data_IF_962941809468
#
_entry.id   IF_962941809468
#
_cell.length_a   1.000
_cell.length_b   1.000
_cell.length_c   1.000
_cell.angle_alpha   90.00
_cell.angle_beta   90.00
_cell.angle_gamma   90.00
#
_symmetry.space_group_name_H-M   'P 1'
#
loop_
_entity.id
_entity.type
_entity.pdbx_description
1 polymer ?
#
# COMPACT_ATOMS: atom_id res chain seq x y z
N UNK A 1 18.75 79.65 -32.28
CA UNK A 1 20.42 79.18 -31.40
C UNK A 1 19.72 80.23 -30.25
N UNK A 2 20.31 79.65 -29.08
CA UNK A 2 20.43 80.06 -27.65
C UNK A 2 20.03 80.06 -26.58
N UNK A 3 19.79 78.81 -25.85
CA UNK A 3 19.25 79.07 -24.53
C UNK A 3 18.62 80.37 -23.95
N UNK A 4 17.86 80.33 -22.65
CA UNK A 4 17.67 80.73 -21.76
C UNK A 4 16.70 80.18 -20.73
N UNK A 5 17.45 79.27 -19.37
CA UNK A 5 16.91 79.45 -18.24
C UNK A 5 17.55 80.00 -17.14
N UNK A 6 16.79 80.75 -16.19
CA UNK A 6 17.59 80.82 -15.03
C UNK A 6 16.58 79.79 -13.69
N UNK A 7 17.66 79.86 -13.10
CA UNK A 7 17.12 78.76 -11.82
C UNK A 7 16.43 80.10 -10.65
N UNK A 8 15.85 80.61 -10.25
CA UNK A 8 15.87 81.10 -8.71
C UNK A 8 15.01 80.05 -7.79
N UNK A 9 16.23 80.21 -6.65
CA UNK A 9 15.79 79.52 -5.35
C UNK A 9 15.13 80.35 -4.66
N UNK A 10 13.98 79.86 -3.84
CA UNK A 10 13.90 80.13 -2.30
C UNK A 10 12.95 79.22 -1.27
N UNK A 11 14.01 79.18 -0.34
CA UNK A 11 14.02 78.08 0.93
C UNK A 11 12.88 78.16 1.54
N UNK A 12 12.09 77.24 1.95
CA UNK A 12 11.94 76.86 3.27
C UNK A 12 10.37 77.19 4.22
N UNK A 13 10.13 75.96 4.44
CA UNK A 13 8.28 75.95 5.66
C UNK A 13 7.38 75.61 4.72
N UNK A 14 6.48 74.49 4.27
CA UNK A 14 6.16 74.40 6.09
C UNK A 14 5.95 72.84 5.48
N UNK A 15 6.16 71.98 6.50
CA UNK A 15 5.94 70.12 6.87
C UNK A 15 4.97 70.75 7.43
N UNK A 16 4.03 70.06 7.24
CA UNK A 16 3.31 69.38 8.08
C UNK A 16 1.44 69.01 7.10
N UNK A 17 1.59 67.93 6.45
CA UNK A 17 0.49 67.50 6.27
C UNK A 17 0.87 65.96 5.31
N UNK A 18 1.64 64.62 6.08
CA UNK A 18 1.59 63.12 5.79
C UNK A 18 1.71 62.56 6.80
N UNK A 19 0.62 62.65 7.59
CA UNK A 19 0.82 61.97 8.76
C UNK A 19 -0.21 60.61 8.73
N UNK A 20 -1.78 60.87 7.95
CA UNK A 20 -3.00 60.00 8.23
C UNK A 20 -3.60 59.37 6.64
N UNK A 21 -2.19 58.30 6.92
CA UNK A 21 -2.20 57.73 5.79
C UNK A 21 -1.34 56.02 5.99
N UNK A 22 -0.84 56.28 7.47
CA UNK A 22 0.33 54.74 7.27
C UNK A 22 0.09 53.84 8.21
N UNK A 23 -1.13 54.05 8.81
CA UNK A 23 -1.73 53.23 10.18
C UNK A 23 -2.20 52.09 9.57
N UNK A 24 -2.85 52.16 8.72
CA UNK A 24 -3.64 50.77 8.35
C UNK A 24 -3.30 49.29 7.69
N UNK A 25 -2.15 49.05 7.62
CA UNK A 25 -1.39 47.74 7.19
C UNK A 25 -0.63 47.16 8.47
N UNK A 26 -0.82 47.49 9.78
CA UNK A 26 -0.49 46.70 10.71
C UNK A 26 -1.48 45.63 11.62
N UNK A 27 -3.11 45.69 11.11
CA UNK A 27 -4.00 45.40 12.01
C UNK A 27 -4.14 44.07 10.74
N UNK A 28 -4.25 43.86 10.03
CA UNK A 28 -3.49 42.25 9.07
C UNK A 28 -3.00 41.14 9.26
N UNK A 29 -1.72 41.40 9.98
CA UNK A 29 -1.37 40.73 10.66
C UNK A 29 -1.89 39.92 11.70
N UNK A 30 -2.88 40.32 12.45
CA UNK A 30 -3.13 39.86 13.52
C UNK A 30 -4.92 39.28 13.85
N UNK A 31 -4.86 38.33 12.45
CA UNK A 31 -5.83 37.11 12.26
C UNK A 31 -5.30 36.15 11.63
N UNK A 32 -4.07 36.06 11.50
CA UNK A 32 -2.99 34.90 11.27
C UNK A 32 -2.64 34.26 12.29
N UNK A 33 -2.84 33.97 13.27
CA UNK A 33 -1.79 32.89 14.21
C UNK A 33 -2.22 31.81 13.16
N UNK A 34 -1.16 31.26 12.43
CA UNK A 34 -1.07 30.50 11.66
C UNK A 34 -0.76 29.02 12.72
N UNK A 35 -2.04 28.69 12.90
CA UNK A 35 -1.94 27.34 13.84
C UNK A 35 -1.53 26.67 12.71
N UNK A 36 -0.13 26.22 13.17
CA UNK A 36 0.44 24.81 12.51
C UNK A 36 -0.26 23.60 12.52
N UNK A 37 -0.99 23.72 11.03
CA UNK A 37 -1.78 22.23 11.06
C UNK A 37 -1.94 21.18 10.77
N UNK A 38 -0.03 20.73 10.97
CA UNK A 38 -0.17 19.84 11.35
C UNK A 38 1.15 19.63 13.35
N UNK A 39 -0.17 20.36 13.95
CA UNK A 39 0.46 20.67 15.61
C UNK A 39 -0.29 19.28 15.96
N UNK A 40 0.38 18.38 17.32
CA UNK A 40 0.06 17.29 17.51
C UNK A 40 -0.13 16.03 17.08
N UNK A 41 0.32 16.10 15.27
CA UNK A 41 0.76 15.00 14.37
C UNK A 41 1.55 14.03 14.81
N UNK A 42 1.75 13.32 14.09
CA UNK A 42 3.16 12.02 13.62
C UNK A 42 4.37 12.74 12.51
N UNK A 43 3.59 14.06 12.33
CA UNK A 43 4.97 14.51 11.39
C UNK A 43 5.60 14.12 9.79
N UNK A 44 3.91 13.71 9.51
CA UNK A 44 4.30 12.73 8.06
C UNK A 44 3.55 13.59 7.13
N UNK A 45 2.96 15.03 7.56
CA UNK A 45 2.35 15.54 6.36
C UNK A 45 3.33 16.70 6.07
N UNK A 46 4.29 16.95 7.13
CA UNK A 46 5.71 18.09 6.92
C UNK A 46 7.24 17.19 5.63
N UNK A 47 6.59 15.89 5.44
CA UNK A 47 7.23 14.82 4.30
C UNK A 47 7.18 15.01 2.89
N UNK A 48 8.17 15.00 2.10
CA UNK A 48 7.94 14.79 0.77
C UNK A 48 7.39 13.25 0.70
N UNK A 49 6.97 13.28 -0.55
CA UNK A 49 6.32 12.20 -1.38
C UNK A 49 7.31 10.88 -1.03
N UNK A 50 8.30 11.34 -1.45
CA UNK A 50 9.62 9.79 -1.09
C UNK A 50 10.01 9.71 0.41
N UNK A 51 9.93 10.46 1.05
CA UNK A 51 10.24 10.65 2.29
C UNK A 51 8.87 9.54 3.29
N UNK A 52 7.72 10.05 2.49
CA UNK A 52 6.55 9.24 3.19
C UNK A 52 6.64 8.28 2.72
N UNK A 53 6.87 7.45 1.37
CA UNK A 53 7.24 6.86 0.87
C UNK A 53 7.85 5.57 1.51
N UNK A 54 9.29 6.02 1.35
CA UNK A 54 10.75 5.11 2.63
C UNK A 54 9.66 5.01 3.64
N UNK A 55 9.30 6.34 4.78
CA UNK A 55 9.03 5.52 5.71
C UNK A 55 7.80 4.43 6.12
N UNK A 56 7.04 4.95 5.21
CA UNK A 56 5.99 3.36 4.64
C UNK A 56 6.30 2.42 4.59
N UNK A 57 7.62 1.64 3.70
CA UNK A 57 7.73 0.54 3.71
C UNK A 57 8.55 0.22 4.34
N UNK A 58 9.77 0.60 5.29
CA UNK A 58 9.92 0.94 6.37
C UNK A 58 9.49 0.17 7.35
N UNK A 59 8.36 1.09 7.90
CA UNK A 59 7.22 0.33 8.69
C UNK A 59 6.50 -1.05 8.56
N UNK A 60 6.20 -0.84 7.01
CA UNK A 60 5.75 -2.24 7.08
C UNK A 60 6.87 -3.12 7.33
N UNK A 61 7.78 -3.31 6.67
CA UNK A 61 8.89 -3.88 6.45
C UNK A 61 9.52 -4.74 8.43
N UNK A 62 9.37 -3.56 9.07
CA UNK A 62 9.41 -3.84 10.49
C UNK A 62 8.45 -4.41 11.54
N UNK A 63 6.77 -4.57 10.69
CA UNK A 63 5.89 -5.26 11.57
C UNK A 63 6.23 -6.67 11.57
N UNK A 64 6.16 -7.38 13.14
CA UNK A 64 6.17 -8.20 12.89
C UNK A 64 5.18 -9.17 12.38
N UNK A 65 3.81 -8.98 11.98
CA UNK A 65 2.98 -9.71 11.43
C UNK A 65 2.09 -8.27 10.78
N UNK A 66 1.64 -8.90 9.56
CA UNK A 66 0.76 -7.79 8.66
C UNK A 66 -0.10 -8.84 8.31
N UNK A 67 -1.67 -7.93 7.61
CA UNK A 67 -2.91 -9.02 6.79
C UNK A 67 -2.84 -7.61 5.86
N UNK A 68 -2.64 -8.79 4.35
CA UNK A 68 -2.95 -8.35 3.08
C UNK A 68 -4.25 -8.90 2.50
N UNK A 69 -5.05 -7.98 2.19
CA UNK A 69 -6.51 -8.24 1.67
C UNK A 69 -6.47 -7.27 0.14
N UNK A 70 -7.04 -8.02 -0.94
CA UNK A 70 -7.26 -7.30 -1.53
C UNK A 70 -7.19 -7.88 -3.30
N UNK A 71 -7.72 -7.28 -4.40
CA UNK A 71 -7.26 -7.94 -5.68
C UNK A 71 -6.33 -7.55 -5.85
N UNK A 72 -5.48 -8.44 -6.66
CA UNK A 72 -4.49 -8.50 -7.51
C UNK A 72 -5.03 -9.07 -9.04
N UNK A 73 -4.29 -7.98 -9.77
CA UNK A 73 -4.39 -8.40 -11.62
C UNK A 73 -2.99 -8.48 -11.64
N UNK A 74 -2.97 -9.52 -12.72
CA UNK A 74 -1.68 -10.06 -13.37
C UNK A 74 -1.79 -10.63 -14.56
N UNK A 75 -0.85 -10.66 -15.13
CA UNK A 75 -0.66 -11.61 -16.85
C UNK A 75 -1.77 -12.64 -16.91
N UNK A 76 -1.56 -13.50 -15.28
CA UNK A 76 -2.20 -14.94 -15.52
C UNK A 76 -3.68 -14.72 -14.84
N UNK A 77 -3.81 -13.39 -14.44
CA UNK A 77 -5.62 -12.75 -14.05
C UNK A 77 -5.71 -12.41 -13.01
N UNK A 78 -7.06 -12.44 -12.59
CA UNK A 78 -7.68 -11.74 -11.39
C UNK A 78 -7.79 -12.54 -9.96
N UNK A 79 -7.21 -11.90 -9.30
CA UNK A 79 -7.20 -13.03 -8.19
C UNK A 79 -7.33 -12.43 -6.69
N UNK A 80 -8.54 -12.41 -5.72
CA UNK A 80 -8.86 -12.25 -4.81
C UNK A 80 -7.70 -12.55 -3.21
N UNK A 81 -6.81 -11.94 -2.88
CA UNK A 81 -6.30 -12.35 -1.76
C UNK A 81 -6.62 -11.60 -0.11
N UNK A 82 -6.48 -12.59 0.99
CA UNK A 82 -6.81 -12.87 2.14
C UNK A 82 -5.75 -13.58 2.91
N UNK A 83 -4.97 -12.85 3.56
CA UNK A 83 -4.00 -13.65 3.93
C UNK A 83 -3.07 -12.67 5.21
N UNK A 84 -3.12 -13.81 6.11
CA UNK A 84 -2.68 -13.11 7.44
C UNK A 84 -0.81 -13.50 7.58
N UNK A 85 0.03 -13.17 7.31
CA UNK A 85 1.00 -13.08 7.29
C UNK A 85 2.98 -12.51 8.92
N UNK A 86 3.10 -13.36 9.01
CA UNK A 86 4.20 -13.37 10.07
C UNK A 86 5.69 -13.67 9.22
N UNK A 87 6.62 -13.78 10.26
CA UNK A 87 7.92 -14.05 9.98
C UNK A 87 7.82 -16.06 9.72
N UNK A 88 6.98 -16.40 10.23
CA UNK A 88 7.52 -18.15 10.38
C UNK A 88 6.31 -18.88 9.51
N UNK A 89 5.51 -18.17 8.90
CA UNK A 89 4.22 -18.46 8.23
C UNK A 89 3.53 -17.44 7.45
N UNK A 90 2.29 -18.06 7.11
CA UNK A 90 1.21 -17.16 6.45
C UNK A 90 0.01 -18.53 6.36
N UNK A 91 -1.24 -17.43 7.05
CA UNK A 91 -2.71 -18.67 6.36
C UNK A 91 -3.63 -17.35 5.86
N UNK A 92 -4.34 -17.73 5.03
CA UNK A 92 -5.74 -17.01 4.50
C UNK A 92 -6.19 -18.02 3.28
N UNK A 93 -6.87 -17.36 2.39
CA UNK A 93 -7.94 -17.48 1.21
C UNK A 93 -7.24 -16.86 -0.03
N UNK A 94 -7.17 -17.76 -1.53
CA UNK A 94 -6.37 -16.86 -2.49
C UNK A 94 -7.49 -17.30 -3.67
N UNK A 95 -8.78 -16.63 -3.99
CA UNK A 95 -10.02 -16.49 -4.96
C UNK A 95 -9.61 -16.31 -6.12
N UNK A 96 -9.95 -16.95 -7.23
CA UNK A 96 -9.65 -16.54 -8.51
C UNK A 96 -10.97 -16.68 -9.40
N UNK A 97 -11.49 -16.32 -10.19
CA UNK A 97 -12.93 -16.48 -11.23
C UNK A 97 -13.61 -18.31 -10.60
N UNK A 98 -12.24 -18.82 -11.13
CA UNK A 98 -12.61 -20.34 -10.79
C UNK A 98 -12.99 -21.37 -9.67
N UNK A 99 -12.26 -20.86 -8.54
CA UNK A 99 -11.78 -21.48 -7.95
C UNK A 99 -11.29 -20.60 -6.33
N UNK A 100 -11.33 -21.05 -4.77
CA UNK A 100 -11.12 -20.45 -4.00
C UNK A 100 -10.59 -21.46 -3.04
N UNK A 101 -8.77 -21.76 -2.29
CA UNK A 101 -8.37 -22.28 -1.70
C UNK A 101 -7.65 -21.88 -0.61
N UNK A 102 -7.33 -22.10 0.52
CA UNK A 102 -6.91 -22.14 1.65
C UNK A 102 -5.39 -22.02 1.95
N UNK A 103 -4.39 -21.53 2.47
CA UNK A 103 -3.08 -21.70 2.42
C UNK A 103 -3.18 -21.80 3.89
N UNK A 104 -2.01 -22.68 4.27
CA UNK A 104 -1.14 -22.41 5.45
C UNK A 104 0.33 -22.69 5.75
N UNK A 105 1.10 -22.04 5.93
CA UNK A 105 1.98 -22.22 6.27
C UNK A 105 3.25 -22.54 7.57
N UNK A 106 3.70 -23.15 8.09
CA UNK A 106 4.40 -23.32 9.37
C UNK A 106 5.57 -23.27 9.14
N UNK A 107 6.63 -22.82 9.25
CA UNK A 107 7.91 -22.84 8.93
C UNK A 107 7.79 -23.20 7.29
N UNK A 108 8.82 -23.95 6.69
CA UNK A 108 8.67 -24.45 5.15
C UNK A 108 7.51 -25.49 5.26
N UNK A 109 6.60 -26.45 5.91
CA UNK A 109 5.45 -26.63 5.97
C UNK A 109 4.09 -26.12 5.49
N UNK A 110 3.93 -26.80 3.97
CA UNK A 110 3.19 -25.93 3.33
C UNK A 110 1.60 -26.69 3.45
N UNK A 111 0.55 -25.95 3.66
CA UNK A 111 -0.79 -26.86 3.43
C UNK A 111 -1.44 -26.27 2.29
N UNK A 112 -2.33 -26.97 1.81
CA UNK A 112 -3.63 -26.29 0.71
C UNK A 112 -4.79 -26.90 1.60
N UNK A 113 -6.13 -26.11 1.45
CA UNK A 113 -7.29 -26.49 1.44
C UNK A 113 -8.18 -25.93 0.94
N UNK A 114 -8.71 -26.91 0.00
CA UNK A 114 -9.85 -26.57 -0.93
C UNK A 114 -11.15 -27.59 -1.06
N UNK A 115 -12.02 -27.08 -1.74
CA UNK A 115 -13.11 -27.62 -1.64
C UNK A 115 -13.51 -29.19 -2.47
N UNK A 116 -14.43 -30.10 -2.31
CA UNK A 116 -13.89 -31.51 -3.10
C UNK A 116 -13.94 -31.35 -4.47
N UNK A 117 -13.96 -30.73 -5.40
CA UNK A 117 -14.25 -30.14 -6.81
C UNK A 117 -13.17 -29.80 -7.02
N UNK A 118 -12.27 -29.57 -6.33
CA UNK A 118 -10.83 -29.08 -6.93
C UNK A 118 -10.06 -30.39 -6.99
N UNK A 119 -10.20 -31.14 -6.26
CA UNK A 119 -9.50 -32.56 -6.25
C UNK A 119 -10.38 -33.27 -7.02
N UNK A 120 -10.85 -33.63 -7.77
CA UNK A 120 -11.64 -34.01 -9.35
C UNK A 120 -11.06 -33.42 -10.34
N UNK A 121 -9.66 -34.54 -11.29
CA UNK A 121 -9.32 -34.46 -12.53
C UNK A 121 -10.13 -34.31 -13.13
N UNK A 122 -10.75 -33.20 -14.55
CA UNK A 122 -11.85 -33.41 -15.35
C UNK A 122 -11.28 -34.23 -16.90
N UNK A 123 -10.26 -35.35 -16.49
CA UNK A 123 -9.11 -35.63 -17.48
C UNK A 123 -9.09 -37.06 -17.86
N UNK A 124 -9.53 -37.73 -17.35
CA UNK A 124 -9.00 -39.60 -17.17
C UNK A 124 -10.39 -40.22 -16.81
N UNK A 125 -10.93 -39.97 -18.10
CA UNK A 125 -11.79 -41.02 -18.27
C UNK A 125 -11.70 -42.35 -18.79
N UNK A 126 -12.29 -43.43 -17.26
CA UNK A 126 -12.13 -44.54 -17.02
C UNK A 126 -12.73 -44.93 -15.48
N UNK A 127 -12.22 -46.31 -15.11
CA UNK A 127 -12.02 -46.51 -13.67
C UNK A 127 -11.65 -45.50 -12.49
N UNK A 128 -10.62 -44.95 -12.94
CA UNK A 128 -9.66 -43.29 -12.00
C UNK A 128 -11.01 -42.57 -11.55
N UNK A 129 -11.88 -42.24 -12.62
CA UNK A 129 -13.46 -41.11 -11.94
C UNK A 129 -13.46 -41.47 -10.57
N UNK A 130 -13.98 -43.14 -10.39
CA UNK A 130 -14.19 -42.87 -9.36
C UNK A 130 -13.82 -43.05 -8.28
N UNK A 131 -12.14 -43.60 -8.43
CA UNK A 131 -11.18 -42.96 -7.31
C UNK A 131 -11.08 -41.87 -6.80
N UNK A 132 -10.94 -41.03 -8.27
CA UNK A 132 -10.67 -39.51 -7.77
C UNK A 132 -11.80 -39.06 -7.21
N UNK A 133 -12.70 -39.43 -7.80
CA UNK A 133 -14.48 -39.07 -6.75
C UNK A 133 -14.12 -39.23 -5.06
N UNK A 134 -13.59 -40.09 -4.89
CA UNK A 134 -13.60 -41.05 -3.93
C UNK A 134 -12.29 -40.67 -2.53
N UNK A 135 -11.39 -39.65 -3.34
CA UNK A 135 -10.41 -39.41 -2.96
C UNK A 135 -10.48 -37.99 -2.92
N UNK A 136 -11.59 -37.22 -3.06
CA UNK A 136 -11.98 -35.89 -3.67
C UNK A 136 -12.53 -35.59 -2.44
N UNK A 137 -13.64 -36.78 -1.97
CA UNK A 137 -15.01 -36.70 -0.95
C UNK A 137 -13.47 -36.28 0.45
N UNK A 138 -13.06 -37.35 0.47
CA UNK A 138 -11.65 -37.28 1.74
C UNK A 138 -10.90 -36.23 1.86
N UNK A 139 -10.48 -35.38 0.79
CA UNK A 139 -9.77 -34.38 1.07
C UNK A 139 -10.22 -32.94 1.17
N UNK A 140 -11.23 -32.97 0.72
CA UNK A 140 -12.62 -31.96 0.57
C UNK A 140 -12.68 -31.32 1.88
N UNK A 141 -11.98 -30.04 2.02
CA UNK A 141 -11.90 -29.35 3.22
C UNK A 141 -11.40 -29.47 3.91
N UNK A 142 -10.15 -30.34 3.44
CA UNK A 142 -8.95 -30.78 4.19
C UNK A 142 -7.43 -30.11 4.18
N UNK A 143 -6.87 -29.60 5.42
CA UNK A 143 -5.64 -29.16 4.98
C UNK A 143 -4.63 -29.98 4.80
N UNK A 144 -4.19 -30.30 2.79
CA UNK A 144 -3.29 -31.31 2.43
C UNK A 144 -2.15 -30.37 2.34
N UNK A 145 -1.07 -31.70 2.88
CA UNK A 145 0.50 -31.13 2.46
C UNK A 145 1.16 -30.85 0.99
N UNK A 146 1.93 -30.15 0.82
CA UNK A 146 1.81 -29.28 -0.77
C UNK A 146 3.67 -29.83 -0.61
N UNK A 147 4.08 -30.70 -1.47
CA UNK A 147 5.22 -31.58 -1.39
C UNK A 147 6.41 -30.45 -1.47
N UNK A 148 7.47 -29.91 -0.92
CA UNK A 148 8.53 -29.37 -1.66
C UNK A 148 9.08 -29.51 -2.69
N UNK A 149 9.07 -30.80 -3.49
CA UNK A 149 9.82 -31.13 -4.68
C UNK A 149 8.58 -30.59 -5.86
N UNK A 150 7.12 -30.38 -5.01
CA UNK A 150 6.00 -30.23 -5.90
C UNK A 150 6.53 -28.70 -6.56
N UNK A 151 6.25 -28.27 -7.98
CA UNK A 151 6.41 -27.02 -8.48
C UNK A 151 5.62 -25.65 -7.90
N UNK A 152 4.28 -26.98 -7.86
CA UNK A 152 3.41 -25.62 -6.76
C UNK A 152 3.51 -25.39 -5.85
N UNK A 153 4.70 -25.59 -4.91
CA UNK A 153 4.61 -25.29 -4.02
C UNK A 153 5.39 -23.84 -3.85
N UNK A 154 6.29 -23.73 -4.88
CA UNK A 154 6.77 -22.35 -4.87
C UNK A 154 6.28 -20.94 -5.05
N UNK A 155 5.12 -21.59 -6.08
CA UNK A 155 4.10 -20.56 -6.19
C UNK A 155 2.81 -20.11 -4.94
N UNK A 156 2.96 -20.74 -4.28
CA UNK A 156 2.61 -21.37 -3.61
C UNK A 156 2.70 -20.37 -2.05
N UNK A 157 4.08 -20.84 -1.86
CA UNK A 157 4.71 -20.25 -0.73
C UNK A 157 5.02 -19.10 -0.74
N UNK A 158 4.72 -18.45 -2.00
CA UNK A 158 4.87 -16.96 -2.16
C UNK A 158 3.54 -16.20 -1.38
N UNK A 159 2.69 -16.57 -1.81
CA UNK A 159 1.48 -16.14 -1.09
C UNK A 159 1.45 -15.97 0.26
N UNK A 160 2.25 -17.22 1.28
CA UNK A 160 2.67 -17.10 2.62
C UNK A 160 3.64 -16.51 2.88
N UNK A 161 4.23 -15.57 2.13
CA UNK A 161 5.85 -15.07 2.40
C UNK A 161 6.02 -13.56 2.51
N UNK A 162 5.73 -13.24 3.94
CA UNK A 162 5.56 -11.92 4.31
C UNK A 162 6.70 -10.60 3.30
N UNK A 163 7.73 -11.31 3.37
CA UNK A 163 8.39 -10.26 2.44
C UNK A 163 8.44 -10.23 1.08
N UNK A 164 8.52 -11.77 0.41
CA UNK A 164 7.99 -11.53 -0.87
C UNK A 164 6.45 -10.92 -1.51
N UNK A 165 5.42 -10.91 -0.71
CA UNK A 165 4.43 -10.49 -1.10
C UNK A 165 4.29 -8.90 -0.59
N UNK A 166 4.96 -8.52 0.44
CA UNK A 166 4.82 -6.94 0.68
C UNK A 166 5.92 -5.85 -0.20
N UNK A 167 7.19 -6.92 -0.89
CA UNK A 167 7.83 -6.52 -1.84
C UNK A 167 6.99 -6.48 -3.15
N UNK A 168 6.55 -7.35 -3.52
CA UNK A 168 5.85 -7.76 -4.67
C UNK A 168 4.67 -6.50 -4.96
N UNK A 169 3.76 -6.28 -3.70
CA UNK A 169 3.08 -5.40 -3.80
C UNK A 169 2.72 -4.25 -3.70
N UNK A 170 4.04 -3.46 -3.09
CA UNK A 170 4.55 -2.15 -2.55
C UNK A 170 5.41 -1.78 -4.31
N UNK A 171 5.87 -2.34 -4.79
CA UNK A 171 7.06 -2.39 -6.04
C UNK A 171 6.00 -2.07 -7.37
N UNK A 172 4.41 -2.53 -7.25
CA UNK A 172 3.93 -2.31 -8.48
C UNK A 172 3.58 -0.24 -8.68
N UNK A 173 4.28 0.09 -9.58
CA UNK A 173 4.06 1.47 -10.05
C UNK A 173 3.31 1.27 -11.52
#
# INVERSE_FOLDING_TARGET
MTSFAPAVRNHRRTALALVLCGGLTVALAACGTEEDPDKGTNGVAKLSAAQIDKKARAAADAASAVRLSGTLVSKGGTYELDMKLNAEGGMGSVTSKKQSFALLRVGDELYLKAPAEFWTHEGSGGESETADAAAADKLGGKYVKVPEGDPSYRQLRGFTDKKVLLDGLLALH
#
